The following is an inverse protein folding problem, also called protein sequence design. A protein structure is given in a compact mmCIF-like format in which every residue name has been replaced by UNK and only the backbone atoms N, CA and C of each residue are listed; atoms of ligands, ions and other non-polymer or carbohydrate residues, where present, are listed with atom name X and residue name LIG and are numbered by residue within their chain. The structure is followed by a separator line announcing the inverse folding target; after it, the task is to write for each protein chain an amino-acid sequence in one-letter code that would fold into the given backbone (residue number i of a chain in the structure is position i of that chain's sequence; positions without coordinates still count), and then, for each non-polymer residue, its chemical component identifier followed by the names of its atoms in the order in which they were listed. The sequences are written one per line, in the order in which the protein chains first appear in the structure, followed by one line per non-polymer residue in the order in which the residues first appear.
data_IF_106242724547
#
_entry.id   IF_106242724547
#
_cell.length_a   1.000
_cell.length_b   1.000
_cell.length_c   1.000
_cell.angle_alpha   90.00
_cell.angle_beta   90.00
_cell.angle_gamma   90.00
#
_symmetry.space_group_name_H-M   'P 1'
#
loop_
_entity.id
_entity.type
_entity.pdbx_description
1 polymer ?
#
# COMPACT_ATOMS: atom_id res chain seq x y z
N UNK A 1 19.93 -27.30 53.82
CA UNK A 1 20.23 -26.26 52.65
C UNK A 1 20.28 -25.01 53.65
N UNK A 2 21.91 -24.77 54.02
CA UNK A 2 21.88 -23.67 55.10
C UNK A 2 21.73 -22.34 55.15
N UNK A 3 21.39 -22.26 53.45
CA UNK A 3 21.24 -20.84 53.30
C UNK A 3 20.63 -20.69 51.78
N UNK A 4 19.76 -21.80 51.52
CA UNK A 4 18.45 -21.68 50.73
C UNK A 4 17.54 -20.44 51.18
N UNK A 5 17.27 -19.22 50.48
CA UNK A 5 16.31 -18.65 50.05
C UNK A 5 15.12 -18.43 49.93
N UNK A 6 13.72 -18.49 49.75
CA UNK A 6 12.96 -18.89 49.19
C UNK A 6 12.77 -18.04 47.85
N UNK A 7 12.40 -18.29 46.37
CA UNK A 7 12.15 -17.74 45.62
C UNK A 7 11.53 -16.61 45.85
N UNK A 8 11.08 -14.91 45.54
CA UNK A 8 10.15 -14.25 45.85
C UNK A 8 9.09 -14.42 43.73
N UNK A 9 9.75 -14.99 43.22
CA UNK A 9 9.33 -15.18 41.24
C UNK A 9 8.33 -16.32 41.66
N UNK A 10 6.73 -16.48 41.43
CA UNK A 10 6.15 -17.94 41.09
C UNK A 10 6.40 -18.18 39.81
N UNK A 11 6.25 -20.03 39.59
CA UNK A 11 6.71 -20.19 38.25
C UNK A 11 5.08 -20.33 37.53
N UNK A 12 4.92 -19.09 36.86
CA UNK A 12 3.23 -19.84 36.52
C UNK A 12 3.48 -20.34 34.80
N UNK A 13 3.20 -21.93 34.73
CA UNK A 13 2.97 -23.06 33.80
C UNK A 13 1.83 -22.73 32.91
N UNK A 14 0.98 -22.02 32.90
CA UNK A 14 0.05 -21.44 32.16
C UNK A 14 0.25 -19.54 31.97
N UNK A 15 0.51 -19.19 30.96
CA UNK A 15 0.26 -18.00 30.63
C UNK A 15 -0.97 -17.54 30.27
N UNK A 16 -1.80 -16.65 31.22
CA UNK A 16 -3.59 -16.75 30.71
C UNK A 16 -3.33 -15.92 29.29
N UNK A 17 -3.75 -16.66 28.18
CA UNK A 17 -4.14 -15.91 26.77
C UNK A 17 -4.50 -14.70 27.34
N UNK A 18 -3.81 -13.28 27.21
CA UNK A 18 -4.00 -12.07 27.35
C UNK A 18 -4.77 -11.90 25.67
N UNK A 19 -5.86 -12.68 25.96
CA UNK A 19 -7.25 -11.90 25.10
C UNK A 19 -7.11 -10.43 24.95
N UNK A 20 -5.99 -10.17 24.77
CA UNK A 20 -5.89 -8.12 23.87
C UNK A 20 -6.62 -8.62 22.71
N UNK A 21 -8.12 -8.47 22.17
CA UNK A 21 -8.21 -8.27 21.29
C UNK A 21 -7.90 -6.99 21.40
N UNK A 22 -7.15 -6.57 20.08
CA UNK A 22 -6.86 -5.21 20.22
C UNK A 22 -8.10 -4.76 19.15
N UNK A 23 -9.10 -3.37 20.07
CA UNK A 23 -10.17 -3.28 19.45
C UNK A 23 -10.31 -3.31 18.42
N UNK A 24 -10.93 -4.18 17.28
CA UNK A 24 -10.76 -3.85 16.31
C UNK A 24 -10.81 -2.30 15.94
N UNK A 25 -10.01 -1.44 15.44
CA UNK A 25 -10.71 -0.04 15.13
C UNK A 25 -11.57 -0.34 14.31
N UNK A 26 -13.00 -0.09 14.21
CA UNK A 26 -13.84 0.10 13.15
C UNK A 26 -13.15 1.11 12.54
N UNK A 27 -12.78 0.85 11.32
CA UNK A 27 -11.67 1.57 10.11
C UNK A 27 -13.19 2.23 9.13
N UNK A 28 -13.88 3.35 9.49
CA UNK A 28 -15.01 3.81 8.97
C UNK A 28 -14.62 3.96 7.36
N UNK A 29 -15.65 3.00 7.00
CA UNK A 29 -15.23 2.60 5.34
C UNK A 29 -16.63 3.55 4.61
N UNK A 30 -16.11 4.57 3.38
CA UNK A 30 -16.86 5.17 2.79
C UNK A 30 -16.18 5.40 1.17
N UNK A 31 -16.92 5.69 0.65
CA UNK A 31 -16.43 5.98 -0.77
C UNK A 31 -15.60 7.39 -1.02
N UNK A 32 -14.36 7.16 -1.62
CA UNK A 32 -13.57 8.08 -1.85
C UNK A 32 -13.14 7.65 -3.58
N UNK A 33 -12.49 9.18 -4.03
CA UNK A 33 -11.51 9.30 -5.50
C UNK A 33 -10.20 9.03 -5.05
N UNK A 34 -9.49 8.10 -6.09
CA UNK A 34 -8.17 7.92 -5.62
C UNK A 34 -7.56 8.10 -6.89
N UNK A 35 -6.38 9.07 -6.54
CA UNK A 35 -5.47 9.46 -7.73
C UNK A 35 -4.40 9.08 -7.62
N UNK A 36 -3.41 8.89 -8.54
CA UNK A 36 -2.16 8.59 -8.56
C UNK A 36 -1.21 9.29 -9.69
N UNK A 37 0.00 10.52 -9.58
CA UNK A 37 0.53 10.77 -10.10
C UNK A 37 1.74 9.91 -10.91
N UNK A 38 2.30 10.44 -12.00
CA UNK A 38 4.06 10.02 -13.09
C UNK A 38 5.03 10.50 -11.41
N UNK A 39 5.05 11.20 -10.97
CA UNK A 39 6.07 11.34 -9.64
C UNK A 39 5.74 10.96 -8.67
N UNK A 40 4.65 10.23 -8.40
CA UNK A 40 4.52 9.39 -7.12
C UNK A 40 3.77 9.97 -6.06
N UNK A 41 3.36 11.07 -6.71
CA UNK A 41 2.06 11.59 -5.71
C UNK A 41 0.58 10.83 -5.38
N UNK A 42 0.25 10.41 -4.24
CA UNK A 42 -1.56 9.72 -3.85
C UNK A 42 -2.10 10.50 -3.70
N UNK A 43 -3.17 10.73 -3.87
CA UNK A 43 -4.39 11.36 -3.28
C UNK A 43 -5.63 10.72 -2.87
N UNK A 44 -6.66 10.87 -2.04
CA UNK A 44 -7.71 9.89 -1.56
C UNK A 44 -8.48 11.53 -1.28
N UNK A 45 -9.70 11.44 -2.10
CA UNK A 45 -10.49 12.83 -2.26
C UNK A 45 -11.75 12.09 -2.21
N UNK A 46 -12.77 12.71 -0.96
CA UNK A 46 -13.79 12.30 -0.65
C UNK A 46 -14.80 12.84 -1.87
N UNK A 47 -16.22 12.48 -2.36
CA UNK A 47 -16.46 12.96 -3.66
C UNK A 47 -17.10 14.43 -3.12
N UNK A 48 -17.48 14.82 -1.57
CA UNK A 48 -18.07 16.12 -1.67
C UNK A 48 -17.00 16.69 -1.63
N UNK A 49 -15.95 16.74 -1.38
CA UNK A 49 -14.72 17.57 -1.45
C UNK A 49 -14.16 17.30 -2.33
N UNK A 50 -14.36 16.45 -3.60
CA UNK A 50 -13.84 16.77 -5.10
C UNK A 50 -15.07 17.63 -5.90
N UNK A 51 -16.37 17.54 -5.76
CA UNK A 51 -17.41 18.66 -6.41
C UNK A 51 -17.64 19.62 -5.99
N UNK A 52 -16.50 20.27 -4.45
CA UNK A 52 -16.14 21.64 -4.47
C UNK A 52 -14.73 22.29 -5.09
N UNK A 53 -14.49 21.56 -5.98
CA UNK A 53 -12.69 22.20 -6.38
C UNK A 53 -12.75 21.10 -7.51
N UNK A 54 -13.26 21.30 -8.82
CA UNK A 54 -12.64 20.25 -10.10
C UNK A 54 -11.35 19.82 -10.95
N UNK A 55 -10.13 21.32 -10.23
CA UNK A 55 -9.28 20.87 -11.13
C UNK A 55 -8.30 20.39 -9.70
N UNK A 56 -7.53 19.25 -10.60
CA UNK A 56 -6.42 18.84 -9.28
C UNK A 56 -5.09 19.50 -9.42
N UNK A 57 -4.49 19.97 -8.34
CA UNK A 57 -3.05 20.71 -8.30
C UNK A 57 -1.85 19.55 -8.05
N UNK A 58 -1.31 19.66 -9.34
CA UNK A 58 -0.39 18.86 -9.31
C UNK A 58 0.93 19.43 -9.25
N UNK A 59 2.57 18.46 -9.44
CA UNK A 59 3.53 19.50 -9.54
C UNK A 59 3.73 19.33 -10.41
N UNK A 60 4.78 20.84 -11.36
CA UNK A 60 4.90 21.32 -12.37
C UNK A 60 5.97 20.09 -13.27
N UNK A 61 5.03 20.01 -14.51
CA UNK A 61 5.51 18.78 -15.37
C UNK A 61 4.85 17.26 -15.06
N UNK A 62 3.80 17.14 -13.74
CA UNK A 62 3.36 15.87 -13.19
C UNK A 62 1.98 15.83 -13.93
N UNK A 63 1.63 14.29 -13.97
CA UNK A 63 0.57 14.50 -14.93
C UNK A 63 -0.41 12.77 -13.76
N UNK A 64 -1.37 13.19 -13.87
CA UNK A 64 -2.46 11.83 -13.22
C UNK A 64 -2.12 10.60 -14.09
N UNK A 65 -1.41 9.32 -13.88
CA UNK A 65 -1.17 8.35 -14.33
C UNK A 65 -2.72 7.15 -13.97
N UNK A 66 -3.49 7.33 -12.95
CA UNK A 66 -4.08 6.45 -12.62
C UNK A 66 -5.98 7.45 -11.61
N UNK A 67 -6.79 6.87 -11.86
CA UNK A 67 -7.55 7.50 -11.19
C UNK A 67 -8.95 6.61 -10.98
N UNK A 68 -9.38 6.34 -9.70
CA UNK A 68 -10.67 5.32 -9.69
C UNK A 68 -11.41 5.91 -8.69
N UNK A 69 -12.85 5.24 -8.45
CA UNK A 69 -13.59 5.04 -7.58
C UNK A 69 -13.34 3.81 -6.51
N UNK A 70 -13.28 4.30 -5.33
CA UNK A 70 -13.42 3.08 -4.31
C UNK A 70 -13.84 3.41 -3.33
N UNK A 71 -13.81 2.53 -2.06
CA UNK A 71 -13.68 2.47 -0.90
C UNK A 71 -12.65 3.22 0.01
N UNK A 72 -13.03 3.26 1.37
CA UNK A 72 -11.59 3.69 1.85
C UNK A 72 -10.63 2.18 3.07
N UNK A 73 -11.64 1.06 3.02
CA UNK A 73 -11.05 -0.21 3.00
C UNK A 73 -10.18 -0.83 2.25
N UNK A 74 -10.29 -0.45 0.83
CA UNK A 74 -9.71 -1.15 -0.38
C UNK A 74 -8.30 -0.86 -0.19
N UNK A 75 -7.36 -1.82 -0.57
CA UNK A 75 -5.95 -2.36 -0.46
C UNK A 75 -5.68 -2.19 -1.81
N UNK A 76 -4.46 -1.42 -1.71
CA UNK A 76 -3.58 -0.54 -2.63
C UNK A 76 -2.29 -1.16 -3.06
N UNK A 77 -1.73 -1.89 -3.94
CA UNK A 77 -0.58 -2.10 -4.41
C UNK A 77 0.24 -1.34 -5.49
N UNK A 78 1.32 -0.83 -4.80
CA UNK A 78 2.50 0.00 -5.51
C UNK A 78 3.63 -0.67 -5.79
N UNK A 79 3.70 -0.97 -7.34
CA UNK A 79 5.11 -1.62 -7.76
C UNK A 79 5.95 -0.25 -8.13
N UNK A 80 7.60 -0.70 -7.61
CA UNK A 80 8.22 0.30 -7.85
C UNK A 80 9.56 -0.43 -8.84
N UNK A 81 10.52 0.66 -9.12
CA UNK A 81 11.65 0.48 -10.07
C UNK A 81 12.63 -0.79 -9.59
N UNK A 82 12.16 -1.08 -8.06
CA UNK A 82 13.41 -1.34 -7.49
C UNK A 82 12.69 -3.44 -7.40
N UNK A 83 11.68 -3.50 -8.13
CA UNK A 83 10.80 -5.15 -8.74
C UNK A 83 10.24 -5.69 -7.02
N UNK A 84 9.67 -4.54 -6.41
CA UNK A 84 8.91 -4.55 -5.15
C UNK A 84 7.06 -4.27 -5.46
N UNK A 85 6.58 -4.73 -4.32
CA UNK A 85 5.79 -4.45 -4.37
C UNK A 85 5.11 -3.84 -2.98
N UNK A 86 5.07 -2.61 -2.70
CA UNK A 86 4.53 -2.00 -0.82
C UNK A 86 2.80 -2.48 -0.95
N UNK A 87 2.33 -3.04 -0.16
CA UNK A 87 0.93 -3.18 0.08
C UNK A 87 0.48 -2.12 1.18
N UNK A 88 -0.69 -1.28 0.70
CA UNK A 88 -1.31 -0.63 2.11
C UNK A 88 -2.77 -0.58 2.10
N UNK A 89 -3.19 0.09 2.99
CA UNK A 89 -4.92 0.24 2.61
C UNK A 89 -4.93 1.97 2.34
N UNK A 90 -6.49 2.12 1.58
CA UNK A 90 -6.89 3.66 1.19
C UNK A 90 -6.66 4.42 2.74
N UNK A 91 -7.45 3.67 4.02
CA UNK A 91 -7.43 4.65 5.57
C UNK A 91 -5.80 4.58 5.62
N UNK A 92 -4.87 3.80 5.26
CA UNK A 92 -3.48 4.48 5.91
C UNK A 92 -2.92 5.67 5.58
N UNK A 93 -3.71 6.07 4.48
CA UNK A 93 -3.49 7.73 4.19
C UNK A 93 -4.49 9.00 4.08
N UNK A 94 -3.77 9.69 4.80
CA UNK A 94 -4.82 10.95 5.44
C UNK A 94 -6.40 11.93 3.67
N UNK A 95 -7.03 12.23 4.38
CA UNK A 95 -8.08 12.37 2.94
C UNK A 95 -7.78 13.67 2.55
N UNK A 96 -7.81 14.14 1.17
CA UNK A 96 -6.75 15.54 0.70
C UNK A 96 -7.97 16.06 -0.19
N UNK A 97 -7.59 17.15 -0.27
CA UNK A 97 -7.97 18.14 -1.06
C UNK A 97 -7.61 18.12 -2.48
N UNK A 98 -8.39 18.39 -3.82
CA UNK A 98 -8.43 19.05 -4.67
C UNK A 98 -6.89 19.92 -5.03
N UNK A 99 -6.75 20.30 -4.26
CA UNK A 99 -5.96 21.58 -4.65
C UNK A 99 -4.55 21.95 -3.58
N UNK A 100 -4.51 20.01 -3.08
CA UNK A 100 -3.19 19.96 -2.43
C UNK A 100 -2.43 19.27 -3.40
N UNK A 101 -1.39 18.87 -3.27
CA UNK A 101 -0.35 17.58 -4.14
C UNK A 101 -0.87 16.54 -3.78
N UNK A 102 -1.02 16.04 -2.55
CA UNK A 102 -1.61 14.98 -2.12
C UNK A 102 -0.20 14.39 -0.98
N UNK A 103 -0.22 12.82 -0.87
CA UNK A 103 0.69 12.39 0.31
C UNK A 103 1.91 11.81 -1.14
N UNK A 104 3.17 11.75 -1.25
CA UNK A 104 4.48 11.65 -1.43
C UNK A 104 4.69 10.02 -1.16
N UNK A 105 3.94 9.02 -2.09
CA UNK A 105 3.71 6.95 -1.70
C UNK A 105 5.25 7.01 -1.03
N UNK A 106 6.59 7.19 -1.55
CA UNK A 106 7.79 7.05 -1.39
C UNK A 106 8.60 7.36 -0.08
N UNK A 107 7.66 8.64 0.52
CA UNK A 107 7.85 8.71 1.83
C UNK A 107 6.98 7.90 3.15
N UNK A 108 6.02 8.19 2.67
CA UNK A 108 4.44 7.43 2.97
C UNK A 108 4.69 6.27 3.18
N UNK A 109 5.30 5.37 2.82
CA UNK A 109 5.41 4.11 2.96
C UNK A 109 6.80 3.95 2.90
N UNK A 110 7.86 4.73 3.29
CA UNK A 110 8.94 4.25 3.70
C UNK A 110 10.13 3.74 2.98
N UNK A 111 9.98 3.54 1.63
CA UNK A 111 10.56 3.06 0.09
C UNK A 111 12.36 3.34 0.41
N UNK A 112 13.56 2.68 -0.32
CA UNK A 112 14.39 2.91 -0.41
C UNK A 112 14.90 4.13 -0.87
N UNK A 113 15.96 4.76 -0.59
CA UNK A 113 16.86 5.78 -1.35
C UNK A 113 16.66 5.12 -2.56
N UNK A 114 16.11 6.45 -3.61
CA UNK A 114 16.43 5.72 -5.23
C UNK A 114 15.12 5.25 -5.67
N UNK A 115 14.12 4.19 -4.62
CA UNK A 115 13.18 3.68 -5.36
C UNK A 115 11.98 4.66 -5.60
N UNK A 116 10.96 4.31 -6.66
CA UNK A 116 9.69 5.29 -6.81
C UNK A 116 8.98 4.16 -7.31
N UNK A 117 7.51 4.69 -6.75
CA UNK A 117 6.50 3.85 -7.36
C UNK A 117 6.07 4.24 -8.70
N UNK A 118 6.17 3.02 -9.30
CA UNK A 118 5.92 2.95 -11.10
C UNK A 118 4.08 3.05 -11.59
N UNK A 119 3.43 2.35 -10.82
CA UNK A 119 2.16 1.82 -10.96
C UNK A 119 1.56 1.71 -9.68
N UNK A 120 0.62 1.99 -9.18
CA UNK A 120 -0.41 1.48 -8.34
C UNK A 120 -1.73 0.61 -8.94
N UNK A 121 -1.80 -0.14 -8.35
CA UNK A 121 -2.94 -1.37 -8.35
C UNK A 121 -4.36 -0.90 -6.82
N UNK A 122 -5.69 -0.97 -7.73
CA UNK A 122 -6.14 -0.76 -6.18
C UNK A 122 -7.21 -2.01 -6.36
N UNK A 123 -7.18 -3.08 -5.50
CA UNK A 123 -7.78 -4.54 -5.69
C UNK A 123 -8.44 -4.93 -4.34
N UNK A 124 -10.18 -4.90 -4.38
CA UNK A 124 -10.85 -5.41 -3.58
C UNK A 124 -10.94 -7.19 -3.27
N UNK A 125 -10.34 -7.33 -4.04
CA UNK A 125 -10.60 -8.97 -4.12
C UNK A 125 -9.37 -9.61 -4.71
N UNK A 126 -7.84 -9.14 -4.99
CA UNK A 126 -6.92 -10.18 -5.55
C UNK A 126 -7.47 -10.61 -7.12
N UNK A 127 -8.29 -10.47 -7.78
CA UNK A 127 -8.73 -10.86 -9.04
C UNK A 127 -8.27 -10.50 -9.69
N UNK A 128 -7.79 -10.96 -10.95
CA UNK A 128 -7.34 -10.54 -12.36
C UNK A 128 -5.79 -10.41 -12.68
N UNK A 129 -5.19 -9.95 -13.40
CA UNK A 129 -3.72 -10.44 -13.60
C UNK A 129 -2.85 -8.98 -13.65
N UNK A 130 -1.46 -9.18 -13.28
CA UNK A 130 -0.66 -7.73 -14.08
C UNK A 130 0.20 -8.49 -14.79
N UNK A 131 0.28 -7.12 -16.09
CA UNK A 131 0.78 -7.64 -17.24
C UNK A 131 2.25 -6.80 -17.26
N UNK A 132 2.84 -7.16 -17.18
CA UNK A 132 4.52 -6.82 -17.61
C UNK A 132 5.12 -6.83 -18.68
N UNK A 133 5.41 -5.68 -19.57
CA UNK A 133 6.03 -5.43 -20.85
C UNK A 133 7.95 -5.09 -20.52
N UNK A 134 8.19 -5.88 -21.23
CA UNK A 134 9.51 -5.48 -21.37
C UNK A 134 10.44 -5.14 -22.59
N UNK A 135 11.38 -4.28 -22.68
CA UNK A 135 12.46 -3.62 -24.08
C UNK A 135 12.52 -4.58 -24.40
N UNK A 136 13.00 -6.13 -24.17
CA UNK A 136 13.13 -7.20 -25.06
C UNK A 136 12.18 -7.54 -25.93
N UNK A 137 10.87 -6.99 -25.85
CA UNK A 137 9.89 -7.51 -26.60
C UNK A 137 8.78 -8.48 -25.53
N UNK A 138 9.49 -9.09 -24.13
CA UNK A 138 9.18 -10.14 -23.96
C UNK A 138 7.67 -9.68 -22.79
N UNK A 139 6.41 -9.90 -22.66
CA UNK A 139 5.69 -9.91 -21.34
C UNK A 139 5.66 -11.25 -20.59
N UNK A 140 5.24 -10.31 -19.42
CA UNK A 140 4.84 -11.26 -18.02
C UNK A 140 3.42 -11.28 -17.79
N UNK A 141 2.75 -12.45 -17.43
CA UNK A 141 0.95 -12.40 -17.07
C UNK A 141 1.56 -13.19 -15.75
N UNK A 142 1.51 -12.20 -14.87
CA UNK A 142 1.08 -12.69 -13.04
C UNK A 142 -0.47 -11.87 -12.40
N UNK A 143 -0.92 -13.90 -12.02
CA UNK A 143 -2.11 -13.60 -11.36
C UNK A 143 -2.60 -12.24 -10.07
N UNK A 144 -2.83 -11.36 -9.69
CA UNK A 144 -3.00 -10.54 -8.22
C UNK A 144 -2.78 -11.76 -7.33
N UNK A 145 -3.67 -12.54 -7.41
CA UNK A 145 -3.75 -13.30 -5.96
C UNK A 145 -2.03 -13.83 -5.67
N UNK A 146 -1.17 -13.91 -6.79
CA UNK A 146 0.11 -14.13 -6.13
C UNK A 146 0.50 -12.57 -4.81
N UNK A 147 0.17 -11.92 -5.33
CA UNK A 147 0.70 -10.47 -4.37
C UNK A 147 -0.42 -10.75 -3.04
N UNK A 148 -1.41 -11.60 -3.01
CA UNK A 148 -1.58 -11.65 -1.28
C UNK A 148 -1.13 -12.43 -0.49
N UNK A 149 -1.29 -11.92 0.58
CA UNK A 149 -0.17 -12.68 1.81
C UNK A 149 -1.36 -12.64 2.72
N UNK A 150 -0.94 -14.43 3.34
CA UNK A 150 -1.57 -14.26 4.77
C UNK A 150 -1.31 -13.61 6.08
N UNK A 151 -0.12 -12.96 5.85
CA UNK A 151 0.34 -12.24 6.95
C UNK A 151 0.75 -10.54 6.47
N UNK A 152 0.17 -9.73 6.99
CA UNK A 152 0.36 -8.28 6.77
C UNK A 152 1.79 -7.58 6.74
N UNK A 153 2.05 -8.48 5.55
CA UNK A 153 3.66 -7.76 4.92
C UNK A 153 3.15 -6.57 3.87
N UNK A 154 3.24 -5.68 4.26
CA UNK A 154 3.64 -4.57 3.52
C UNK A 154 4.55 -4.60 2.48
N UNK A 155 5.66 -5.09 2.17
CA UNK A 155 6.54 -5.52 1.53
C UNK A 155 6.69 -6.46 0.98
N UNK A 156 6.63 -6.43 -0.47
CA UNK A 156 6.82 -7.91 -1.19
C UNK A 156 8.35 -7.48 -2.28
N UNK A 157 9.31 -8.55 -1.87
CA UNK A 157 10.63 -8.30 -2.85
C UNK A 157 10.09 -9.40 -3.82
N UNK A 158 10.81 -9.08 -5.04
CA UNK A 158 10.72 -9.82 -6.63
C UNK A 158 9.51 -9.97 -7.13
N UNK A 159 8.63 -8.57 -6.91
CA UNK A 159 7.70 -9.02 -7.51
C UNK A 159 7.10 -9.24 -9.22
N UNK A 160 8.18 -8.88 -9.90
CA UNK A 160 8.39 -9.14 -11.79
C UNK A 160 9.82 -9.25 -11.96
N UNK A 161 10.38 -9.69 -12.57
CA UNK A 161 11.28 -10.16 -13.73
C UNK A 161 12.39 -9.42 -13.47
N UNK A 162 13.55 -9.66 -13.42
CA UNK A 162 14.70 -9.16 -13.42
C UNK A 162 15.59 -9.03 -14.63
N UNK A 163 15.06 -9.82 -15.50
CA UNK A 163 15.88 -10.38 -16.71
C UNK A 163 15.56 -9.86 -18.02
N UNK A 164 14.94 -8.43 -17.76
CA UNK A 164 14.99 -7.50 -19.08
C UNK A 164 14.56 -6.16 -18.16
N UNK A 165 14.63 -5.23 -18.40
CA UNK A 165 13.92 -3.67 -18.40
C UNK A 165 12.69 -3.73 -18.49
N UNK A 166 11.34 -3.03 -17.50
CA UNK A 166 10.69 -2.97 -17.46
C UNK A 166 10.28 -1.30 -18.95
N UNK A 167 9.97 -1.71 -19.92
CA UNK A 167 9.05 -0.96 -20.56
C UNK A 167 7.75 -0.37 -19.67
N UNK A 168 6.64 -0.60 -19.29
CA UNK A 168 5.60 -0.54 -18.83
C UNK A 168 4.49 -1.38 -18.22
N UNK A 169 3.66 -1.58 -17.13
CA UNK A 169 3.12 -2.05 -16.64
C UNK A 169 1.55 -1.90 -17.21
#
# INVERSE_FOLDING_TARGET
KKYGKPRRCEIMYEVPAVEGEEPEQQIPDYPVHLFFTRDGYFKKITPQSLRMSGEQKLKDGDEVLFTCESTNSVELLFFTNHRQVYKSHAYDFNDSKASVLGDYVASALGMEEGEVPLYMVVTPDYKGWMLFFYDNGKCAKVPLSSYETKQNRRKLLKAYSDKAELAFM
#
